data_IF_721384816516
#
_entry.id   IF_721384816516
#
_cell.length_a   1.000
_cell.length_b   1.000
_cell.length_c   1.000
_cell.angle_alpha   90.00
_cell.angle_beta   90.00
_cell.angle_gamma   90.00
#
_symmetry.space_group_name_H-M   'P 1'
#
loop_
_entity.id
_entity.type
_entity.pdbx_description
1 polymer ?
#
# COMPACT_ATOMS: atom_id res chain seq x y z
N UNK A 1 -3.16 11.02 26.52
CA UNK A 1 -3.57 10.62 25.61
C UNK A 1 -2.46 11.15 24.17
N UNK A 2 -2.48 12.55 24.57
CA UNK A 2 -1.51 13.40 23.56
C UNK A 2 0.31 13.22 23.81
N UNK A 3 0.37 13.02 24.84
CA UNK A 3 1.91 12.54 25.46
C UNK A 3 2.26 11.24 25.05
N UNK A 4 1.02 10.22 25.31
CA UNK A 4 1.63 8.59 25.31
C UNK A 4 1.26 8.58 23.34
N UNK A 5 0.79 9.08 22.58
CA UNK A 5 0.68 9.09 21.00
C UNK A 5 2.05 9.87 20.73
N UNK A 6 3.10 11.03 21.22
CA UNK A 6 4.26 11.42 20.97
C UNK A 6 5.10 10.42 21.18
N UNK A 7 4.99 9.40 21.74
CA UNK A 7 6.10 8.04 22.19
C UNK A 7 5.86 6.75 21.67
N UNK A 8 4.86 7.07 20.62
CA UNK A 8 4.54 5.98 19.67
C UNK A 8 5.56 5.44 18.17
N UNK A 9 6.62 4.81 19.17
CA UNK A 9 7.38 4.42 17.59
C UNK A 9 6.94 3.21 16.86
N UNK A 10 5.87 2.79 16.84
CA UNK A 10 4.93 1.72 15.59
C UNK A 10 4.00 2.17 15.99
N UNK A 11 3.12 2.01 14.77
CA UNK A 11 1.74 2.43 14.28
C UNK A 11 1.15 1.14 13.79
N UNK A 12 0.38 -0.27 13.97
CA UNK A 12 0.09 -0.98 13.24
C UNK A 12 -1.52 -1.08 12.81
N UNK A 13 -2.38 -0.40 11.66
CA UNK A 13 -3.63 -0.59 11.47
C UNK A 13 -3.94 -1.49 10.62
N UNK A 14 -5.04 -2.28 11.15
CA UNK A 14 -5.30 -3.61 10.61
C UNK A 14 -4.44 -4.60 10.00
N UNK A 15 -3.27 -4.91 10.41
CA UNK A 15 -2.38 -5.63 10.63
C UNK A 15 -2.39 -7.11 10.32
N UNK A 16 -3.71 -7.49 11.37
CA UNK A 16 -3.73 -9.04 11.21
C UNK A 16 -6.02 -9.16 10.52
N UNK A 17 -6.10 -8.05 10.45
CA UNK A 17 -7.78 -8.20 10.13
C UNK A 17 -8.63 -7.67 11.48
N UNK A 18 -9.46 -7.18 11.15
CA UNK A 18 -10.20 -6.51 9.27
C UNK A 18 -9.60 -5.78 9.18
N UNK A 19 -9.42 -5.66 7.27
CA UNK A 19 -8.75 -4.40 7.11
C UNK A 19 -9.45 -3.19 7.18
N UNK A 20 -9.11 -1.68 6.74
CA UNK A 20 -9.35 -0.28 7.33
C UNK A 20 -10.57 -0.16 6.03
N UNK A 21 -12.05 -0.02 6.23
CA UNK A 21 -12.68 0.29 5.50
C UNK A 21 -11.91 1.76 5.19
N UNK A 22 -11.73 1.91 3.16
CA UNK A 22 -11.06 3.69 3.32
C UNK A 22 -12.50 4.81 3.37
N UNK A 23 -14.08 3.84 3.39
CA UNK A 23 -15.18 4.89 3.83
C UNK A 23 -15.23 5.51 5.16
N UNK A 24 -14.89 4.57 6.32
CA UNK A 24 -14.97 4.33 7.54
C UNK A 24 -13.53 5.31 7.84
N UNK A 25 -12.39 5.49 7.40
CA UNK A 25 -11.27 5.89 7.65
C UNK A 25 -11.29 7.22 8.77
N UNK A 26 -12.09 8.24 8.05
CA UNK A 26 -12.87 9.49 8.94
C UNK A 26 -13.09 9.32 10.38
N UNK A 27 -13.77 8.19 10.63
CA UNK A 27 -14.59 7.63 12.15
C UNK A 27 -13.41 6.77 13.03
N UNK A 28 -12.12 6.37 12.03
CA UNK A 28 -10.82 6.07 13.04
C UNK A 28 -10.14 6.91 13.44
N UNK A 29 -10.37 8.22 13.02
CA UNK A 29 -9.57 9.17 13.42
C UNK A 29 -7.71 9.01 13.22
N UNK A 30 -7.06 8.34 12.55
CA UNK A 30 -5.75 8.01 11.50
C UNK A 30 -5.16 9.14 11.63
N UNK A 31 -5.45 10.53 10.93
CA UNK A 31 -4.73 11.16 10.76
C UNK A 31 -4.56 11.80 12.09
N UNK A 32 -5.30 12.41 13.18
CA UNK A 32 -5.19 12.82 14.46
C UNK A 32 -4.24 12.04 15.67
N UNK A 33 -4.48 10.43 15.19
CA UNK A 33 -2.93 10.06 15.94
C UNK A 33 -1.79 9.99 14.83
N UNK A 34 -1.88 10.27 13.76
CA UNK A 34 -0.46 10.19 13.26
C UNK A 34 0.62 11.31 13.56
N UNK A 35 -0.62 12.21 13.58
CA UNK A 35 0.23 13.76 13.92
C UNK A 35 0.47 13.59 15.35
N UNK A 36 -0.29 12.81 16.03
CA UNK A 36 0.42 13.27 17.54
C UNK A 36 1.45 12.15 17.62
N UNK A 37 1.60 11.02 17.16
CA UNK A 37 3.36 10.48 17.18
C UNK A 37 4.21 11.15 16.81
N UNK A 38 3.73 12.26 14.87
CA UNK A 38 4.56 13.42 14.69
C UNK A 38 6.36 12.38 14.82
N UNK A 39 6.99 12.96 15.12
CA UNK A 39 8.63 12.70 14.79
C UNK A 39 9.08 11.45 15.45
N UNK A 40 8.13 10.51 16.70
CA UNK A 40 8.37 9.55 17.30
C UNK A 40 7.90 8.37 16.31
N UNK A 41 7.68 8.52 15.39
CA UNK A 41 6.62 7.49 14.33
C UNK A 41 8.15 6.73 13.66
N UNK A 42 8.44 5.48 13.71
CA UNK A 42 9.13 4.88 13.49
C UNK A 42 8.84 3.54 11.69
N UNK A 43 8.08 3.31 12.03
CA UNK A 43 7.20 1.83 11.74
C UNK A 43 6.04 2.31 11.48
N UNK A 44 5.44 2.29 10.35
CA UNK A 44 3.82 2.40 10.25
C UNK A 44 3.50 1.17 9.17
N UNK A 45 2.70 0.91 9.54
CA UNK A 45 1.56 0.01 8.74
C UNK A 45 -0.15 -0.23 8.26
N UNK A 46 -0.36 0.24 7.36
CA UNK A 46 -1.72 0.84 7.13
C UNK A 46 -2.16 -0.59 6.29
N UNK A 47 -3.19 -1.00 6.62
CA UNK A 47 -4.10 -1.96 5.50
C UNK A 47 -5.68 -1.55 5.16
N UNK A 48 -5.82 -1.36 3.69
CA UNK A 48 -7.27 -1.14 3.58
C UNK A 48 -7.78 -1.76 3.01
N UNK A 49 -9.27 -1.54 2.48
CA UNK A 49 -10.39 -2.24 1.79
C UNK A 49 -11.48 -0.71 1.65
N UNK A 50 -11.74 -1.02 -0.10
CA UNK A 50 -12.84 -0.79 -0.75
C UNK A 50 -12.49 -0.54 -2.15
N UNK A 51 -12.93 -1.79 -2.19
CA UNK A 51 -13.59 -2.45 -3.97
C UNK A 51 -14.61 -1.75 -4.63
N UNK A 52 -15.31 -0.68 -3.98
CA UNK A 52 -16.70 -0.07 -4.55
C UNK A 52 -16.80 1.16 -4.15
N UNK A 53 -15.36 1.72 -3.76
CA UNK A 53 -15.29 2.87 -4.31
C UNK A 53 -14.30 3.42 -5.51
N UNK A 54 -14.64 4.79 -5.89
CA UNK A 54 -14.28 5.17 -7.29
C UNK A 54 -12.96 6.08 -7.00
N UNK A 55 -12.22 5.37 -7.73
CA UNK A 55 -10.66 5.80 -7.78
C UNK A 55 -10.54 7.54 -7.17
N UNK A 56 -11.23 8.43 -7.32
CA UNK A 56 -11.13 10.06 -7.19
C UNK A 56 -11.78 10.10 -5.56
N UNK A 57 -12.50 9.65 -5.27
CA UNK A 57 -12.89 9.29 -3.90
C UNK A 57 -12.13 8.66 -3.09
N UNK A 58 -11.64 7.50 -3.61
CA UNK A 58 -10.75 7.03 -2.46
C UNK A 58 -9.26 7.38 -1.97
N UNK A 59 -9.03 8.59 -3.29
CA UNK A 59 -7.77 9.43 -3.24
C UNK A 59 -7.87 10.34 -2.51
N UNK A 60 -9.61 11.25 -2.60
CA UNK A 60 -10.16 12.64 -1.94
C UNK A 60 -9.87 11.87 -0.31
N UNK A 61 -10.46 10.50 0.04
CA UNK A 61 -10.54 10.29 1.62
C UNK A 61 -9.36 9.92 2.10
N UNK A 62 -8.18 9.22 1.63
CA UNK A 62 -7.03 8.91 1.76
C UNK A 62 -6.25 9.88 2.47
N UNK A 63 -6.14 11.04 1.65
CA UNK A 63 -5.47 12.32 1.27
C UNK A 63 -6.08 13.21 2.55
N UNK A 64 -7.75 12.83 2.54
CA UNK A 64 -8.06 14.19 4.00
C UNK A 64 -7.84 13.65 5.29
N UNK A 65 -7.19 12.24 5.48
CA UNK A 65 -7.52 11.30 6.54
C UNK A 65 -6.46 10.28 6.73
N UNK A 66 -5.17 10.52 6.06
CA UNK A 66 -3.63 10.10 6.02
C UNK A 66 -3.07 10.92 5.47
N UNK A 67 -2.27 11.75 6.85
CA UNK A 67 -1.28 12.51 6.44
C UNK A 67 -0.40 12.01 7.31
N UNK A 68 1.04 11.57 6.66
CA UNK A 68 2.10 11.45 7.56
C UNK A 68 3.67 12.10 7.01
N UNK A 69 3.24 13.78 6.69
CA UNK A 69 4.21 14.64 5.95
C UNK A 69 4.83 15.09 7.67
N UNK A 70 4.32 14.73 8.54
CA UNK A 70 5.11 15.22 10.12
C UNK A 70 5.58 13.99 10.56
N UNK A 71 5.80 12.77 10.16
CA UNK A 71 6.62 11.67 10.73
C UNK A 71 7.82 11.74 9.82
N UNK A 72 8.44 12.81 10.19
CA UNK A 72 9.97 12.91 9.78
C UNK A 72 11.06 11.95 10.31
N UNK A 73 11.07 10.73 11.52
CA UNK A 73 11.35 9.89 11.58
C UNK A 73 10.91 8.43 10.83
N UNK A 74 9.95 8.11 10.32
CA UNK A 74 9.48 7.21 10.13
C UNK A 74 10.77 6.41 8.31
N UNK A 75 11.02 5.23 9.03
CA UNK A 75 11.83 4.29 8.57
C UNK A 75 11.23 3.54 7.44
N UNK A 76 10.09 2.71 8.04
CA UNK A 76 9.38 1.76 7.87
C UNK A 76 7.89 2.20 7.25
N UNK A 77 7.45 1.73 5.97
CA UNK A 77 6.39 1.79 5.72
C UNK A 77 5.64 0.83 4.76
N UNK A 78 4.35 0.07 5.48
CA UNK A 78 3.86 -0.79 4.50
C UNK A 78 2.33 -0.53 4.40
N UNK A 79 2.03 -0.40 2.93
CA UNK A 79 0.87 -0.11 2.73
C UNK A 79 0.02 -1.89 2.22
N UNK A 80 -0.89 -2.20 3.06
CA UNK A 80 -1.55 -2.88 2.41
C UNK A 80 -3.19 -2.67 1.33
N UNK A 81 -3.15 -3.27 0.85
CA UNK A 81 -4.64 -3.51 -0.14
C UNK A 81 -5.26 -4.83 0.17
N UNK A 82 -6.34 -4.96 0.74
CA UNK A 82 -6.81 -6.34 0.91
C UNK A 82 -8.21 -6.26 -0.26
N UNK A 83 -7.99 -6.65 -1.25
CA UNK A 83 -8.81 -7.66 -2.72
C UNK A 83 -9.96 -8.50 -1.93
N UNK A 84 -10.71 -8.11 -1.33
CA UNK A 84 -11.70 -8.34 -0.80
C UNK A 84 -13.49 -7.80 -1.00
N UNK A 85 -13.87 -8.96 -2.24
CA UNK A 85 -15.80 -8.41 -2.66
C UNK A 85 -15.88 -9.74 -3.49
N UNK A 86 -17.49 -9.68 -3.87
CA UNK A 86 -17.93 -10.30 -4.82
C UNK A 86 -17.00 -9.18 -5.83
N UNK A 87 -16.60 -9.56 -6.82
CA UNK A 87 -15.83 -9.01 -7.87
C UNK A 87 -16.34 -10.19 -8.52
N UNK A 88 -18.03 -9.71 -9.22
CA UNK A 88 -18.85 -10.39 -10.04
C UNK A 88 -18.21 -10.52 -11.26
N UNK A 89 -17.93 -11.75 -11.80
CA UNK A 89 -17.38 -12.26 -13.06
C UNK A 89 -17.75 -11.38 -14.12
N UNK A 90 -16.95 -10.35 -14.43
CA UNK A 90 -16.78 -9.70 -15.70
C UNK A 90 -17.23 -8.19 -15.07
N UNK A 91 -16.76 -7.92 -13.63
CA UNK A 91 -17.29 -6.41 -13.16
C UNK A 91 -15.57 -5.76 -12.90
N UNK A 92 -15.39 -4.66 -13.72
CA UNK A 92 -14.05 -3.55 -13.56
C UNK A 92 -13.58 -3.67 -12.61
N UNK A 93 -12.31 -4.23 -12.66
CA UNK A 93 -11.73 -4.33 -11.23
C UNK A 93 -11.17 -2.59 -11.12
N UNK A 94 -11.18 -2.19 -10.40
CA UNK A 94 -10.92 -0.49 -10.35
C UNK A 94 -9.19 -0.46 -9.87
N UNK A 95 -8.53 0.22 -10.20
CA UNK A 95 -6.66 0.57 -9.91
C UNK A 95 -6.76 1.14 -8.62
N UNK A 96 -6.11 0.94 -7.59
CA UNK A 96 -5.38 1.64 -6.84
C UNK A 96 -4.67 3.00 -6.68
N UNK A 97 -5.37 4.32 -7.88
CA UNK A 97 -5.06 5.47 -8.34
C UNK A 97 -4.14 6.09 -7.33
N UNK A 98 -4.89 6.16 -5.79
CA UNK A 98 -4.65 6.53 -4.37
C UNK A 98 -3.55 6.39 -3.84
N UNK A 99 -2.18 5.27 -4.10
CA UNK A 99 -1.43 5.29 -3.46
C UNK A 99 -0.47 5.86 -3.93
N UNK A 100 -0.03 6.05 -4.96
CA UNK A 100 0.44 6.97 -5.39
C UNK A 100 0.59 8.57 -4.60
N UNK A 101 -0.82 8.66 -4.32
CA UNK A 101 -1.15 10.02 -4.08
C UNK A 101 -1.05 9.82 -2.07
N UNK A 102 -0.98 8.96 -1.41
CA UNK A 102 -0.54 8.34 -0.44
C UNK A 102 1.14 9.18 -0.49
N UNK A 103 1.79 8.22 -1.53
CA UNK A 103 3.34 7.89 -1.04
C UNK A 103 3.68 9.76 -1.51
N UNK A 104 3.37 10.17 -1.75
CA UNK A 104 3.49 11.45 -2.44
C UNK A 104 3.87 12.43 -0.91
N UNK A 105 2.75 12.18 0.01
CA UNK A 105 2.71 12.99 1.42
C UNK A 105 3.59 12.29 2.23
N UNK A 106 3.90 11.20 2.00
CA UNK A 106 5.52 10.51 2.60
C UNK A 106 6.60 11.60 2.92
N UNK A 107 6.89 11.62 4.46
CA UNK A 107 8.25 12.86 4.93
C UNK A 107 9.44 11.76 4.72
N UNK A 108 9.94 12.07 3.14
CA UNK A 108 11.31 10.52 2.76
C UNK A 108 12.63 11.26 3.41
N UNK A 109 12.86 11.95 4.23
CA UNK A 109 13.65 12.16 5.31
C UNK A 109 14.49 10.94 5.83
N UNK A 110 14.01 9.89 6.40
CA UNK A 110 14.59 9.07 7.06
C UNK A 110 13.81 7.60 6.49
N UNK A 111 13.00 7.36 5.00
CA UNK A 111 12.46 6.51 4.99
C UNK A 111 13.53 5.40 3.81
N UNK A 112 13.58 4.07 4.84
CA UNK A 112 14.25 3.22 4.34
C UNK A 112 13.60 2.15 3.52
N UNK A 113 12.59 1.86 3.76
CA UNK A 113 11.57 0.49 3.84
C UNK A 113 10.20 0.80 3.20
N UNK A 114 10.32 0.30 1.53
CA UNK A 114 8.22 0.61 1.46
C UNK A 114 7.99 -1.01 1.32
N UNK A 115 7.17 -1.42 1.76
CA UNK A 115 6.23 -2.45 1.28
C UNK A 115 4.53 -2.61 1.25
N UNK A 116 4.75 -2.34 -0.32
CA UNK A 116 3.29 -2.89 -0.99
C UNK A 116 2.89 -4.05 -0.76
N UNK A 117 1.95 -4.42 0.39
CA UNK A 117 1.16 -5.78 0.38
C UNK A 117 0.02 -5.80 -0.36
N UNK A 118 -0.19 -7.00 -1.71
CA UNK A 118 -1.64 -7.59 -1.79
C UNK A 118 -1.79 -8.72 -1.40
N UNK A 119 -3.48 -8.23 -0.54
CA UNK A 119 -3.73 -9.33 0.44
C UNK A 119 -5.35 -9.57 0.04
N UNK A 120 -4.99 -11.02 -0.42
CA UNK A 120 -5.92 -11.69 -1.08
C UNK A 120 -6.50 -12.96 -0.84
N UNK A 121 -6.74 -13.31 0.98
CA UNK A 121 -6.73 -14.31 1.62
C UNK A 121 -8.56 -14.57 1.65
N UNK A 122 -9.45 -13.06 1.40
CA UNK A 122 -10.65 -13.60 1.88
C UNK A 122 -11.78 -14.29 0.86
N UNK A 123 -11.05 -14.23 -0.29
CA UNK A 123 -11.82 -14.53 -1.37
C UNK A 123 -10.87 -15.44 -2.32
N UNK A 124 -10.75 -16.70 -2.44
CA UNK A 124 -10.66 -17.42 -4.11
C UNK A 124 -11.02 -18.68 -3.80
N UNK A 125 -11.82 -19.13 -4.00
CA UNK A 125 -12.26 -20.65 -4.58
C UNK A 125 -12.00 -20.58 -6.19
N UNK A 126 -11.06 -19.84 -7.11
CA UNK A 126 -11.39 -19.90 -8.90
C UNK A 126 -10.19 -19.89 -9.32
N UNK A 127 -10.13 -19.70 -10.78
CA UNK A 127 -8.73 -19.91 -11.45
C UNK A 127 -8.01 -18.77 -10.98
N UNK A 128 -6.50 -19.08 -11.09
CA UNK A 128 -5.30 -18.50 -11.23
C UNK A 128 -5.18 -17.21 -11.87
N UNK A 129 -5.89 -17.78 -13.47
CA UNK A 129 -5.56 -16.17 -14.07
C UNK A 129 -6.44 -15.01 -14.21
N UNK A 130 -8.06 -15.49 -13.01
CA UNK A 130 -8.48 -13.95 -12.91
C UNK A 130 -8.08 -13.37 -11.56
N UNK A 131 -7.13 -13.91 -11.10
CA UNK A 131 -6.24 -13.62 -9.98
C UNK A 131 -5.07 -12.70 -10.33
N UNK A 132 -3.89 -13.31 -11.70
CA UNK A 132 -3.21 -12.19 -12.31
C UNK A 132 -3.45 -10.97 -12.59
N UNK A 133 -4.90 -11.12 -13.68
CA UNK A 133 -5.67 -10.07 -13.85
C UNK A 133 -6.24 -8.94 -12.66
N UNK A 134 -6.44 -9.32 -11.68
CA UNK A 134 -6.70 -8.68 -10.70
C UNK A 134 -5.31 -8.12 -10.15
N UNK A 135 -4.65 -8.92 -9.79
CA UNK A 135 -3.27 -8.00 -9.41
C UNK A 135 -2.64 -6.87 -10.35
N UNK A 136 -2.88 -7.38 -11.61
CA UNK A 136 -2.41 -6.23 -12.50
C UNK A 136 -3.67 -4.62 -12.57
N UNK A 137 -4.62 -5.11 -12.71
CA UNK A 137 -5.83 -4.36 -12.33
C UNK A 137 -5.72 -2.82 -11.13
N UNK A 138 -5.01 -4.22 -10.09
CA UNK A 138 -4.53 -2.95 -8.73
C UNK A 138 -3.33 -2.54 -9.26
N UNK A 139 -2.70 -3.24 -10.02
CA UNK A 139 -1.03 -2.69 -10.36
C UNK A 139 -1.23 -2.40 -12.14
N UNK A 140 -1.69 -1.45 -12.10
CA UNK A 140 -2.26 -0.08 -13.30
C UNK A 140 -0.54 -0.26 -14.14
N UNK A 141 -0.12 -0.18 -15.28
CA UNK A 141 0.64 0.46 -15.65
C UNK A 141 1.00 2.06 -14.82
N UNK A 142 0.05 2.85 -15.38
CA UNK A 142 -0.13 4.10 -14.95
C UNK A 142 0.28 4.43 -13.45
N UNK A 143 -0.06 4.29 -12.99
CA UNK A 143 0.10 3.83 -11.08
C UNK A 143 1.25 3.25 -10.55
N UNK A 144 1.61 2.22 -11.10
CA UNK A 144 3.10 1.61 -11.17
C UNK A 144 3.73 2.86 -11.56
N UNK A 145 4.23 3.22 -12.91
CA UNK A 145 4.96 4.14 -13.78
C UNK A 145 5.02 5.45 -12.33
N UNK A 146 3.75 5.84 -11.71
CA UNK A 146 3.88 6.88 -11.17
C UNK A 146 4.19 6.90 -9.58
N UNK A 147 4.38 5.31 -9.38
CA UNK A 147 5.62 4.82 -8.14
C UNK A 147 6.66 5.10 -8.49
N UNK A 148 6.33 4.26 -9.59
CA UNK A 148 8.16 4.00 -10.02
C UNK A 148 9.35 5.65 -9.54
N UNK A 149 8.32 6.10 -10.92
CA UNK A 149 9.07 7.91 -10.56
C UNK A 149 9.15 8.54 -9.69
N UNK A 150 7.90 8.38 -8.58
CA UNK A 150 8.32 9.10 -7.91
C UNK A 150 9.15 8.74 -6.28
N UNK A 151 9.24 7.39 -6.31
CA UNK A 151 10.38 6.47 -5.18
C UNK A 151 11.46 6.81 -6.30
N UNK A 152 11.79 7.01 -7.34
CA UNK A 152 13.33 6.83 -7.15
C UNK A 152 13.71 8.68 -7.35
N UNK A 153 13.24 9.69 -7.32
CA UNK A 153 13.73 10.36 -7.17
C UNK A 153 14.40 10.88 -6.03
N UNK A 154 15.24 11.89 -6.33
CA UNK A 154 16.44 12.37 -5.24
C UNK A 154 15.79 12.57 -4.20
N UNK A 155 14.48 13.03 -3.57
CA UNK A 155 14.01 13.28 -2.37
C UNK A 155 13.70 12.09 -1.49
N UNK A 156 14.17 10.76 -2.09
CA UNK A 156 13.83 9.35 -1.60
C UNK A 156 15.14 8.52 -1.66
N UNK A 157 16.54 9.69 -2.05
CA UNK A 157 17.76 8.85 -2.06
C UNK A 157 18.13 7.62 -0.73
N UNK A 158 17.47 7.92 0.62
CA UNK A 158 17.37 6.97 1.57
C UNK A 158 17.10 5.86 1.79
N UNK A 159 15.98 5.38 0.37
CA UNK A 159 15.32 4.51 0.26
C UNK A 159 15.71 3.45 -0.18
N UNK A 160 15.72 2.10 0.44
CA UNK A 160 17.09 1.24 0.65
C UNK A 160 16.48 0.00 -0.34
N UNK A 161 15.01 -0.23 0.01
CA UNK A 161 14.41 -1.56 -0.25
C UNK A 161 12.83 -1.11 -0.86
N UNK A 162 12.20 -1.27 -2.03
CA UNK A 162 10.77 -1.08 -1.46
C UNK A 162 10.38 -2.59 -2.45
N UNK A 163 9.73 -2.80 -1.38
CA UNK A 163 9.06 -4.66 -1.51
C UNK A 163 7.75 -4.79 -2.59
N UNK A 164 7.24 -5.79 -3.32
CA UNK A 164 5.85 -6.17 -3.58
C UNK A 164 5.55 -7.40 -3.26
N UNK A 165 4.27 -7.42 -2.49
CA UNK A 165 4.37 -8.51 -1.89
C UNK A 165 2.72 -9.23 -2.18
N UNK A 166 2.46 -10.64 -2.09
CA UNK A 166 1.65 -10.56 -2.37
C UNK A 166 1.28 -12.08 -0.86
N UNK A 167 -0.10 -11.74 -0.19
CA UNK A 167 -0.54 -12.64 1.05
C UNK A 167 -1.89 -13.31 0.47
N UNK A 168 -2.10 -14.58 0.38
CA UNK A 168 -2.84 -15.43 0.09
C UNK A 168 -2.94 -16.73 1.25
N UNK A 169 -3.93 -17.40 0.88
CA UNK A 169 -3.52 -18.17 2.17
C UNK A 169 -3.24 -19.72 1.49
N UNK A 170 -2.44 -20.38 2.38
CA UNK A 170 -1.92 -22.03 1.76
C UNK A 170 -3.10 -22.78 0.95
N UNK A 171 -2.94 -22.97 -0.33
CA UNK A 171 -3.67 -23.59 -1.08
C UNK A 171 -4.04 -22.65 -2.33
N UNK A 172 -4.46 -21.56 -1.64
CA UNK A 172 -4.94 -20.53 -3.25
C UNK A 172 -4.06 -19.87 -3.65
N UNK A 173 -2.74 -19.46 -3.34
CA UNK A 173 -1.44 -19.20 -3.86
C UNK A 173 -0.72 -20.15 -4.75
N UNK A 174 -1.53 -20.62 -6.09
CA UNK A 174 -0.87 -21.00 -7.09
C UNK A 174 -0.12 -19.75 -7.86
N UNK A 175 -0.23 -18.77 -7.17
CA UNK A 175 0.42 -17.84 -8.35
C UNK A 175 1.99 -18.23 -8.58
N UNK A 176 2.42 -18.28 -9.35
CA UNK A 176 3.56 -19.13 -9.98
C UNK A 176 4.66 -17.77 -9.88
N UNK A 177 5.62 -18.30 -8.46
CA UNK A 177 6.95 -16.99 -8.33
C UNK A 177 7.18 -16.88 -9.66
N UNK A 178 7.18 -17.95 -10.45
CA UNK A 178 7.70 -17.33 -11.91
C UNK A 178 7.14 -15.99 -12.57
N UNK A 179 5.59 -16.27 -12.52
CA UNK A 179 5.22 -15.05 -13.14
C UNK A 179 5.14 -13.80 -12.25
N UNK A 180 5.28 -14.23 -11.12
CA UNK A 180 5.13 -12.73 -10.24
C UNK A 180 6.76 -11.99 -10.35
N UNK A 181 8.10 -13.17 -10.61
CA UNK A 181 9.22 -12.50 -10.55
C UNK A 181 9.35 -12.15 -12.03
N UNK A 182 8.77 -12.52 -13.33
CA UNK A 182 8.76 -11.77 -14.66
C UNK A 182 7.51 -11.23 -14.80
N UNK A 183 6.68 -10.61 -14.23
CA UNK A 183 5.26 -9.72 -14.30
C UNK A 183 5.84 -8.30 -13.47
N UNK A 184 5.96 -8.55 -12.65
CA UNK A 184 6.13 -7.34 -11.40
C UNK A 184 7.20 -6.26 -11.69
N UNK A 185 8.43 -6.54 -11.71
CA UNK A 185 9.64 -5.86 -12.34
C UNK A 185 9.68 -4.82 -13.08
N UNK A 186 9.28 -5.45 -14.32
CA UNK A 186 9.05 -4.81 -15.18
C UNK A 186 7.91 -3.56 -15.40
N UNK A 187 7.18 -3.50 -14.16
CA UNK A 187 6.40 -2.31 -14.34
C UNK A 187 7.06 -1.15 -13.17
N UNK A 188 8.46 -1.41 -12.81
CA UNK A 188 8.95 -0.55 -11.75
C UNK A 188 10.43 -0.66 -11.96
N UNK A 189 10.69 0.29 -13.73
CA UNK A 189 12.34 -0.32 -14.13
C UNK A 189 13.17 0.39 -13.88
N UNK A 190 12.79 1.84 -13.21
CA UNK A 190 13.91 2.65 -12.35
C UNK A 190 14.08 2.35 -10.81
N UNK A 191 13.34 1.72 -10.09
CA UNK A 191 13.40 0.66 -8.91
C UNK A 191 14.27 -0.50 -9.05
N UNK A 192 14.09 -1.13 -10.36
CA UNK A 192 14.78 -2.28 -10.61
C UNK A 192 16.25 -1.62 -11.00
N UNK A 193 16.61 -0.65 -11.50
CA UNK A 193 17.76 -0.67 -11.87
C UNK A 193 18.67 0.73 -10.82
N UNK A 194 18.16 0.59 -10.02
CA UNK A 194 18.84 1.47 -8.51
C UNK A 194 18.85 0.18 -7.77
N UNK A 195 18.60 -1.34 -8.13
CA UNK A 195 18.90 -2.24 -7.12
C UNK A 195 17.43 -2.26 -5.94
N UNK A 196 17.31 -1.37 -5.55
CA UNK A 196 16.10 -1.55 -4.33
C UNK A 196 14.86 -1.97 -4.25
N UNK A 197 14.58 -2.74 -5.83
CA UNK A 197 13.36 -3.74 -5.83
C UNK A 197 13.40 -4.89 -5.43
N UNK A 198 12.79 -5.70 -4.40
CA UNK A 198 12.53 -6.99 -3.99
C UNK A 198 11.17 -7.88 -4.38
#
# INVERSE_FOLDING_TARGET
MKELAASLETIHFAFWEPPISIKSIAALRIGPLLRAAGASLRDLSLSFYGVDLDAAEASRLIASNVDISMNTKLENLQIGIQIGGRVEDGAAVQGCTWMSSLLTNVSPLSLRKLTLLIDIRWRWKGVQAALCNIVLAYLSTDECTRIDGLLSDKKFEKLEEVKIQLYGTAGTLTLDEKWWNTTIPPLFPKLCAQNILR
#
